data_IF_776100589590
#
_entry.id   IF_776100589590
#
_cell.length_a   1.000
_cell.length_b   1.000
_cell.length_c   1.000
_cell.angle_alpha   90.00
_cell.angle_beta   90.00
_cell.angle_gamma   90.00
#
_symmetry.space_group_name_H-M   'P 1'
#
loop_
_entity.id
_entity.type
_entity.pdbx_description
1 polymer ?
#
# COMPACT_ATOMS: atom_id res chain seq x y z
N UNK A 1 9.66 1.01 -20.81
CA UNK A 1 10.27 1.86 -19.08
C UNK A 1 10.67 3.38 -19.14
N UNK A 2 10.13 4.34 -18.07
CA UNK A 2 10.43 5.55 -17.72
C UNK A 2 11.53 5.59 -17.52
N UNK A 3 12.47 6.86 -18.30
CA UNK A 3 13.72 7.01 -18.34
C UNK A 3 14.24 8.01 -17.21
N UNK A 4 15.69 7.85 -16.89
CA UNK A 4 15.77 8.78 -15.29
C UNK A 4 15.08 10.27 -15.88
N UNK A 5 16.09 10.54 -17.36
CA UNK A 5 15.18 11.84 -17.72
C UNK A 5 14.23 12.27 -17.58
N UNK A 6 13.25 11.24 -17.96
CA UNK A 6 11.62 11.10 -18.05
C UNK A 6 11.42 11.86 -16.21
N UNK A 7 11.88 10.68 -15.91
CA UNK A 7 11.52 10.70 -14.20
C UNK A 7 11.55 12.32 -13.59
N UNK A 8 12.52 12.43 -13.75
CA UNK A 8 12.98 14.27 -13.33
C UNK A 8 12.08 15.09 -14.04
N UNK A 9 11.37 14.89 -14.61
CA UNK A 9 10.37 16.03 -14.95
C UNK A 9 8.64 15.08 -14.63
N UNK A 10 8.66 14.20 -14.42
CA UNK A 10 7.50 13.76 -14.38
C UNK A 10 6.85 14.48 -13.40
N UNK A 11 7.07 14.59 -12.30
CA UNK A 11 6.26 15.73 -11.17
C UNK A 11 5.49 16.89 -11.73
N UNK A 12 6.61 18.05 -12.16
CA UNK A 12 6.14 19.38 -12.86
C UNK A 12 5.38 18.93 -14.46
N UNK A 13 5.98 18.29 -14.68
CA UNK A 13 4.64 18.05 -15.78
C UNK A 13 2.95 17.24 -15.32
N UNK A 14 3.30 16.45 -14.65
CA UNK A 14 2.12 16.20 -13.31
C UNK A 14 1.13 17.05 -13.09
N UNK A 15 2.21 18.45 -12.30
CA UNK A 15 1.31 19.41 -11.97
C UNK A 15 0.79 20.47 -13.11
N UNK A 16 1.63 20.55 -14.01
CA UNK A 16 1.25 20.93 -15.04
C UNK A 16 0.08 20.68 -16.03
N UNK A 17 -0.17 19.30 -15.83
CA UNK A 17 -1.70 18.86 -16.27
C UNK A 17 -2.98 19.06 -15.71
N UNK A 18 -2.48 18.76 -14.21
CA UNK A 18 -3.15 18.55 -13.15
C UNK A 18 -4.41 19.84 -13.30
N UNK A 19 -3.49 21.32 -12.81
CA UNK A 19 -4.10 22.34 -13.09
C UNK A 19 -4.80 22.64 -14.49
N UNK A 20 -4.11 22.08 -15.66
CA UNK A 20 -5.14 23.08 -16.42
C UNK A 20 -6.36 21.94 -16.63
N UNK A 21 -6.56 20.64 -15.83
CA UNK A 21 -7.76 19.70 -15.89
C UNK A 21 -8.60 20.23 -14.58
N UNK A 22 -8.01 20.85 -13.62
CA UNK A 22 -9.04 21.14 -12.61
C UNK A 22 -8.98 22.58 -12.50
N UNK A 23 -8.40 23.58 -13.21
CA UNK A 23 -8.39 25.36 -13.00
C UNK A 23 -7.45 25.72 -11.89
N UNK A 24 -7.70 24.74 -10.92
CA UNK A 24 -6.96 25.13 -9.18
C UNK A 24 -4.95 25.22 -9.25
N UNK A 25 -4.32 25.98 -9.28
CA UNK A 25 -3.23 26.15 -8.92
C UNK A 25 -2.77 25.04 -7.56
N UNK A 26 -1.67 24.75 -7.75
CA UNK A 26 -0.96 23.47 -7.04
C UNK A 26 0.08 23.75 -6.33
N UNK A 27 -0.45 24.19 -4.89
CA UNK A 27 1.28 24.61 -4.44
C UNK A 27 2.55 23.82 -3.94
N UNK A 28 2.33 22.41 -3.99
CA UNK A 28 3.03 21.29 -2.99
C UNK A 28 2.72 20.04 -4.26
N UNK A 29 3.88 19.51 -4.28
CA UNK A 29 3.56 17.75 -4.26
C UNK A 29 2.28 17.13 -3.51
N UNK A 30 2.64 17.50 -2.18
CA UNK A 30 1.46 16.89 -1.55
C UNK A 30 0.32 17.00 -1.46
N UNK A 31 -0.08 18.10 -1.93
CA UNK A 31 -1.32 18.71 -2.64
C UNK A 31 -1.91 18.54 -3.92
N UNK A 32 -0.35 17.92 -4.99
CA UNK A 32 -0.73 17.21 -5.78
C UNK A 32 -1.45 16.20 -5.78
N UNK A 33 -0.61 15.29 -4.99
CA UNK A 33 -0.86 14.10 -5.24
C UNK A 33 -2.15 13.92 -3.79
N UNK A 34 -2.74 14.74 -2.92
CA UNK A 34 -4.38 14.28 -2.42
C UNK A 34 -5.07 14.75 -3.42
N UNK A 35 -5.08 16.05 -4.92
CA UNK A 35 -5.96 16.43 -5.70
C UNK A 35 -5.96 14.80 -6.66
N UNK A 36 -5.08 14.26 -7.26
CA UNK A 36 -4.87 12.84 -7.66
C UNK A 36 -6.04 12.16 -7.35
N UNK A 37 -5.40 11.65 -5.87
CA UNK A 37 -6.15 10.87 -5.16
C UNK A 37 -7.73 10.58 -5.31
N UNK A 38 -8.44 12.07 -5.13
CA UNK A 38 -9.76 12.40 -5.38
C UNK A 38 -10.22 12.53 -6.33
N UNK A 39 -9.38 12.65 -7.54
CA UNK A 39 -10.25 12.92 -9.04
C UNK A 39 -11.01 11.65 -9.62
N UNK A 40 -12.10 11.31 -10.33
CA UNK A 40 -12.86 10.43 -10.90
C UNK A 40 -11.95 9.44 -11.74
N UNK A 41 -12.10 8.24 -11.79
CA UNK A 41 -11.31 7.99 -12.45
C UNK A 41 -11.28 8.29 -14.14
N UNK A 42 -11.98 8.38 -14.54
CA UNK A 42 -12.66 9.17 -16.26
C UNK A 42 -11.33 10.68 -16.59
N UNK A 43 -11.24 10.76 -15.57
CA UNK A 43 -10.17 12.51 -15.29
C UNK A 43 -8.53 11.94 -15.19
N UNK A 44 -8.33 10.93 -14.88
CA UNK A 44 -7.33 10.54 -14.53
C UNK A 44 -6.82 9.43 -16.17
N UNK A 45 -7.46 8.45 -16.68
CA UNK A 45 -7.55 8.13 -18.01
C UNK A 45 -6.83 9.17 -19.12
N UNK A 46 -7.35 10.58 -18.91
CA UNK A 46 -6.98 11.46 -19.73
C UNK A 46 -5.63 12.26 -19.14
N UNK A 47 -5.39 12.52 -17.92
CA UNK A 47 -4.25 12.91 -17.00
C UNK A 47 -3.02 11.82 -17.61
N UNK A 48 -3.28 10.66 -17.56
CA UNK A 48 -1.97 9.78 -18.06
C UNK A 48 -1.16 9.75 -19.45
N UNK A 49 -2.76 9.96 -20.37
CA UNK A 49 -2.30 10.56 -21.89
C UNK A 49 -1.71 11.73 -21.82
N UNK A 50 -2.18 12.65 -21.55
CA UNK A 50 -1.74 14.40 -21.55
C UNK A 50 0.02 14.17 -21.08
N UNK A 51 0.04 13.07 -19.71
CA UNK A 51 1.58 13.26 -19.29
C UNK A 51 2.18 12.33 -20.06
N UNK A 52 1.53 11.29 -20.79
CA UNK A 52 2.48 10.36 -21.35
C UNK A 52 3.00 10.99 -23.02
N UNK A 53 1.95 12.20 -23.63
CA UNK A 53 2.39 12.77 -24.57
C UNK A 53 3.07 13.85 -24.24
N UNK A 54 3.54 14.50 -23.25
CA UNK A 54 4.71 15.62 -22.80
C UNK A 54 6.11 14.56 -22.48
N UNK A 55 6.27 13.70 -21.59
CA UNK A 55 7.29 13.14 -21.57
C UNK A 55 7.84 12.19 -22.58
N UNK A 56 7.10 12.05 -23.70
CA UNK A 56 7.41 10.77 -24.61
C UNK A 56 7.36 9.61 -23.96
N UNK A 57 6.26 8.78 -23.41
CA UNK A 57 6.18 7.65 -22.93
C UNK A 57 4.94 6.93 -23.52
N UNK A 58 4.27 5.72 -23.02
CA UNK A 58 2.92 5.18 -22.96
C UNK A 58 2.48 5.75 -21.97
N UNK A 59 0.72 5.76 -21.88
CA UNK A 59 -0.31 5.79 -20.73
C UNK A 59 -0.02 5.33 -19.96
N UNK A 60 0.37 3.86 -20.66
CA UNK A 60 0.12 2.48 -19.12
C UNK A 60 1.65 2.98 -18.61
N UNK A 61 3.17 3.21 -18.83
CA UNK A 61 4.14 3.38 -18.10
C UNK A 61 4.00 4.76 -17.09
N UNK A 62 3.36 6.15 -18.23
CA UNK A 62 3.13 6.68 -16.59
C UNK A 62 2.25 6.42 -15.89
N UNK A 63 1.28 5.50 -15.95
CA UNK A 63 0.43 5.04 -14.96
C UNK A 63 1.58 4.22 -14.05
N UNK A 64 1.96 3.00 -14.25
CA UNK A 64 2.58 2.42 -13.51
C UNK A 64 3.37 3.19 -12.81
N UNK A 65 4.19 4.31 -13.48
CA UNK A 65 5.68 4.85 -12.57
C UNK A 65 4.93 6.26 -11.56
N UNK A 66 4.01 6.09 -11.77
CA UNK A 66 3.06 7.06 -11.08
C UNK A 66 2.76 6.10 -9.54
N UNK A 67 2.01 4.89 -9.70
CA UNK A 67 1.45 3.96 -8.82
C UNK A 67 2.80 3.17 -8.11
N UNK A 68 3.75 2.76 -8.65
CA UNK A 68 5.10 2.40 -8.24
C UNK A 68 6.28 2.84 -7.95
N UNK A 69 6.73 4.40 -8.19
CA UNK A 69 7.77 5.01 -7.85
C UNK A 69 7.13 6.19 -6.88
N UNK A 70 6.47 7.17 -8.17
CA UNK A 70 6.40 8.82 -7.45
C UNK A 70 5.52 8.87 -6.21
N UNK A 71 4.35 7.78 -6.42
CA UNK A 71 3.33 7.96 -5.11
C UNK A 71 4.20 7.62 -4.05
N UNK A 72 4.60 6.72 -3.96
CA UNK A 72 5.27 6.63 -2.83
C UNK A 72 6.37 7.39 -2.03
N UNK A 73 6.75 7.99 -2.79
CA UNK A 73 7.91 9.04 -2.08
C UNK A 73 7.16 9.74 -0.83
N UNK A 74 5.39 9.63 -0.74
CA UNK A 74 4.20 10.23 0.69
C UNK A 74 4.16 9.40 1.04
N UNK A 75 4.67 8.07 1.56
CA UNK A 75 4.10 7.44 2.08
C UNK A 75 6.00 7.08 3.28
N UNK A 76 5.69 6.27 4.13
CA UNK A 76 6.36 6.07 5.10
C UNK A 76 7.19 4.59 4.51
N UNK A 77 7.90 3.92 4.93
CA UNK A 77 8.94 2.91 4.51
C UNK A 77 7.94 2.12 5.28
N UNK A 78 7.25 1.31 4.91
CA UNK A 78 6.77 -0.31 5.64
C UNK A 78 8.03 -0.92 6.61
N UNK A 79 8.98 -0.98 5.71
CA UNK A 79 10.36 -2.02 6.94
C UNK A 79 10.43 -1.21 8.20
N UNK A 80 10.09 -0.10 8.82
CA UNK A 80 9.63 0.78 10.23
C UNK A 80 8.35 0.08 10.85
N UNK A 81 7.46 -0.87 9.73
CA UNK A 81 6.52 -1.56 10.67
C UNK A 81 6.21 -2.89 10.49
N UNK A 82 7.49 -3.35 9.63
CA UNK A 82 7.35 -4.59 9.50
C UNK A 82 6.93 -5.54 10.64
N UNK A 83 7.83 -6.08 11.58
CA UNK A 83 7.13 -6.53 12.93
C UNK A 83 5.75 -6.49 13.50
N UNK A 84 5.71 -5.29 13.67
CA UNK A 84 4.47 -4.93 14.13
C UNK A 84 3.12 -5.08 13.17
N UNK A 85 3.36 -4.96 12.20
CA UNK A 85 2.70 -5.33 11.13
C UNK A 85 2.26 -7.16 11.06
N UNK A 86 3.39 -7.58 11.29
CA UNK A 86 3.18 -9.33 11.02
C UNK A 86 2.77 -9.97 12.33
N UNK A 87 3.17 -9.24 14.06
CA UNK A 87 2.66 -9.45 15.01
C UNK A 87 0.64 -8.95 14.91
N UNK A 88 0.53 -7.78 14.47
CA UNK A 88 -1.01 -7.68 14.62
C UNK A 88 -1.48 -8.56 13.64
N UNK A 89 -0.96 -9.18 12.33
CA UNK A 89 -1.82 -10.17 11.28
C UNK A 89 -1.92 -11.32 11.90
N UNK A 90 -1.22 -11.68 12.89
CA UNK A 90 -1.04 -13.32 13.31
C UNK A 90 -1.68 -13.22 14.47
N UNK A 91 -2.24 -12.04 15.12
CA UNK A 91 -3.35 -11.91 16.00
C UNK A 91 -4.60 -11.39 15.52
N UNK A 92 -4.56 -11.30 14.67
CA UNK A 92 -5.76 -10.87 13.91
C UNK A 92 -6.34 -12.31 13.20
N UNK A 93 -5.36 -13.10 12.82
CA UNK A 93 -5.61 -14.59 11.73
C UNK A 93 -6.10 -15.37 13.14
N UNK A 94 -5.66 -15.38 13.92
CA UNK A 94 -6.11 -16.29 15.32
C UNK A 94 -7.86 -15.82 15.42
N UNK A 95 -8.42 -14.70 14.77
CA UNK A 95 -9.85 -14.79 15.40
C UNK A 95 -10.48 -15.06 13.97
N UNK A 96 -10.11 -15.12 12.58
CA UNK A 96 -10.43 -15.83 11.69
C UNK A 96 -9.94 -16.89 10.76
N UNK A 97 -10.83 -17.73 10.36
CA UNK A 97 -10.83 -18.77 9.83
C UNK A 97 -10.48 -18.62 8.39
N UNK A 98 -10.68 -17.24 7.87
CA UNK A 98 -10.63 -16.65 6.19
C UNK A 98 -9.18 -15.95 5.88
N UNK A 99 -8.22 -15.85 4.99
CA UNK A 99 -7.17 -15.21 4.99
C UNK A 99 -7.42 -13.63 4.66
N UNK A 100 -8.98 -13.36 3.94
CA UNK A 100 -9.31 -12.37 3.72
C UNK A 100 -9.82 -11.84 4.20
N UNK A 101 -10.84 -11.84 5.55
CA UNK A 101 -10.91 -10.99 6.71
C UNK A 101 -9.63 -11.14 7.35
N UNK A 102 -9.38 -11.53 7.45
CA UNK A 102 -7.72 -11.56 8.39
C UNK A 102 -6.82 -10.61 7.91
N UNK A 103 -6.85 -10.13 6.72
CA UNK A 103 -6.14 -9.48 6.16
C UNK A 103 -7.22 -7.96 6.17
N UNK A 104 -7.60 -7.89 5.60
CA UNK A 104 -8.41 -6.86 5.75
C UNK A 104 -8.76 -6.20 7.14
N UNK A 105 -9.13 -6.58 7.85
CA UNK A 105 -8.99 -6.40 9.57
C UNK A 105 -7.68 -5.94 10.16
N UNK A 106 -6.48 -6.88 9.75
CA UNK A 106 -5.71 -5.85 9.87
C UNK A 106 -4.89 -4.77 8.92
N UNK A 107 -5.69 -4.74 7.80
CA UNK A 107 -5.19 -3.60 7.21
C UNK A 107 -6.50 -2.24 7.81
N UNK A 108 -7.57 -2.40 8.37
CA UNK A 108 -8.23 -1.37 8.85
C UNK A 108 -7.43 -0.73 10.48
N UNK A 109 -6.99 -1.72 10.99
CA UNK A 109 -6.59 -1.88 12.43
C UNK A 109 -5.28 -0.74 12.41
N UNK A 110 -4.42 -1.35 11.68
CA UNK A 110 -3.43 -0.74 11.02
C UNK A 110 -3.37 1.00 10.56
N UNK A 111 -4.39 0.83 9.92
CA UNK A 111 -4.72 2.33 9.27
C UNK A 111 -5.46 3.23 9.91
N UNK A 112 -6.39 2.77 11.03
CA UNK A 112 -6.55 3.27 12.01
C UNK A 112 -4.76 3.82 13.18
N UNK A 113 -4.52 3.05 13.47
CA UNK A 113 -3.19 3.75 14.19
C UNK A 113 -2.46 4.17 13.37
N UNK A 114 -2.08 4.09 11.96
CA UNK A 114 -1.02 5.03 11.40
C UNK A 114 -1.47 5.24 10.05
N UNK A 115 -2.86 6.71 9.87
CA UNK A 115 -3.56 7.06 8.93
C UNK A 115 -2.49 7.76 7.98
N UNK A 116 -2.99 7.64 6.75
CA UNK A 116 -2.03 8.18 5.58
C UNK A 116 -0.75 7.63 5.50
N UNK A 117 0.05 6.76 6.31
CA UNK A 117 1.85 6.43 6.71
C UNK A 117 1.96 5.63 5.57
N UNK A 118 1.31 4.80 5.34
CA UNK A 118 1.60 3.64 4.45
C UNK A 118 0.40 2.83 2.98
N UNK A 119 1.21 3.26 2.03
CA UNK A 119 0.66 2.38 0.83
C UNK A 119 -0.33 1.61 0.86
N UNK A 120 -1.64 1.45 0.83
CA UNK A 120 -2.34 0.39 1.15
C UNK A 120 -1.94 -0.60 0.33
N UNK A 121 -1.62 -0.17 -1.02
CA UNK A 121 -1.51 -1.55 -1.71
C UNK A 121 -0.71 -2.17 -1.33
N UNK A 122 1.08 -1.63 -1.09
CA UNK A 122 1.83 -2.58 -0.65
C UNK A 122 1.67 -3.65 0.95
N UNK A 123 1.24 -2.83 1.75
CA UNK A 123 0.24 -3.15 2.78
C UNK A 123 0.15 -4.75 2.69
N UNK A 124 -1.47 -4.80 1.80
CA UNK A 124 -2.13 -5.72 1.14
C UNK A 124 -1.03 -6.99 0.61
N UNK A 125 -0.03 -6.39 -0.43
CA UNK A 125 1.13 -7.06 -1.16
C UNK A 125 2.22 -8.19 0.38
N UNK A 126 2.11 -7.32 1.65
CA UNK A 126 2.99 -8.01 2.30
C UNK A 126 2.06 -8.83 3.35
N UNK A 127 0.65 -8.27 3.45
CA UNK A 127 -0.54 -9.16 4.52
C UNK A 127 -0.74 -10.82 3.69
N UNK A 128 -0.78 -10.44 1.98
CA UNK A 128 -0.94 -12.12 1.26
C UNK A 128 0.08 -12.33 1.92
N UNK A 129 1.75 -12.42 1.80
CA UNK A 129 2.95 -12.69 2.07
C UNK A 129 2.89 -13.66 3.27
N UNK A 130 2.55 -13.17 4.53
CA UNK A 130 1.92 -13.38 6.08
C UNK A 130 1.04 -14.34 5.41
N UNK A 131 -0.12 -14.50 4.81
CA UNK A 131 -1.22 -15.57 5.10
C UNK A 131 -1.27 -16.58 4.48
N UNK A 132 0.05 -16.75 3.26
CA UNK A 132 0.32 -17.58 2.09
C UNK A 132 1.99 -18.44 2.84
N UNK A 133 2.22 -17.41 3.91
CA UNK A 133 3.53 -18.35 4.26
C UNK A 133 3.02 -19.33 5.41
N UNK A 134 3.68 -20.30 5.60
CA UNK A 134 3.73 -21.49 6.60
C UNK A 134 3.44 -21.25 8.33
N UNK A 135 3.52 -20.17 8.40
CA UNK A 135 3.43 -19.36 9.67
C UNK A 135 1.57 -19.26 10.04
N UNK A 136 1.45 -18.23 8.73
CA UNK A 136 0.20 -18.05 8.28
C UNK A 136 -0.56 -19.09 8.01
N UNK A 137 -0.44 -19.92 7.61
CA UNK A 137 -1.65 -20.98 6.93
C UNK A 137 -1.53 -21.82 8.31
N UNK A 138 -0.43 -21.86 9.33
CA UNK A 138 -0.78 -22.72 10.80
C UNK A 138 -1.86 -22.10 11.13
N UNK A 139 -1.39 -20.65 11.86
CA UNK A 139 -2.53 -19.64 12.46
C UNK A 139 -3.86 -19.86 11.82
N UNK A 140 -4.26 -19.90 10.24
CA UNK A 140 -5.68 -19.65 10.14
C UNK A 140 -6.04 -20.98 10.40
N UNK A 141 -5.27 -22.11 9.59
CA UNK A 141 -5.65 -23.62 9.95
C UNK A 141 -6.21 -23.84 11.30
N UNK A 142 -5.49 -22.86 12.71
CA UNK A 142 -6.03 -23.79 13.92
C UNK A 142 -6.57 -22.64 14.48
N UNK A 143 -7.49 -21.43 13.95
CA UNK A 143 -8.08 -20.74 14.37
C UNK A 143 -9.28 -21.10 15.64
N UNK A 144 -9.62 -21.77 16.97
CA UNK A 144 -10.49 -22.06 17.95
C UNK A 144 -10.77 -20.58 18.87
N UNK A 145 -12.11 -20.86 19.48
CA UNK A 145 -12.79 -19.91 20.24
C UNK A 145 -11.86 -19.09 21.32
N UNK A 146 -12.47 -17.65 21.22
CA UNK A 146 -11.16 -16.74 22.18
C UNK A 146 -10.35 -16.99 22.95
N UNK A 147 -10.56 -18.26 24.28
CA UNK A 147 -10.24 -17.75 25.19
C UNK A 147 -8.63 -18.69 24.99
N UNK A 148 -8.57 -19.36 23.31
CA UNK A 148 -6.88 -19.89 23.48
C UNK A 148 -6.27 -19.32 22.59
N UNK A 149 -6.94 -18.16 22.05
CA UNK A 149 -5.68 -17.43 20.87
C UNK A 149 -4.39 -17.00 21.74
N UNK A 150 -4.89 -16.05 23.01
CA UNK A 150 -3.56 -15.38 23.63
C UNK A 150 -2.30 -16.45 24.22
N UNK A 151 -2.47 -17.64 24.26
CA UNK A 151 -1.55 -18.42 24.61
C UNK A 151 -0.97 -19.49 23.19
N UNK A 152 -1.99 -19.68 22.65
CA UNK A 152 -1.18 -19.99 21.34
C UNK A 152 -0.40 -19.08 20.40
N UNK A 153 -0.92 -17.68 20.13
CA UNK A 153 0.18 -16.63 19.89
C UNK A 153 1.37 -16.20 20.54
N UNK A 154 1.26 -16.53 21.78
CA UNK A 154 2.65 -16.43 22.57
C UNK A 154 3.39 -17.80 22.25
N UNK A 155 3.08 -19.10 21.78
CA UNK A 155 4.09 -20.10 21.34
C UNK A 155 4.37 -20.15 19.99
N UNK A 156 3.49 -19.32 18.94
CA UNK A 156 3.30 -19.07 18.43
C UNK A 156 5.05 -18.28 17.77
N UNK A 157 4.60 -17.11 18.30
CA UNK A 157 5.46 -15.92 18.20
C UNK A 157 6.89 -16.82 18.89
N UNK A 158 7.33 -17.37 19.22
CA UNK A 158 8.33 -17.83 19.86
C UNK A 158 8.89 -18.99 19.23
N UNK A 159 7.85 -19.57 18.25
CA UNK A 159 8.10 -20.78 17.26
C UNK A 159 9.29 -19.86 15.46
N UNK A 160 8.55 -19.05 15.80
CA UNK A 160 8.48 -18.29 14.87
C UNK A 160 10.30 -18.00 14.55
N UNK A 161 10.64 -17.08 16.23
CA UNK A 161 11.82 -16.43 16.11
C UNK A 161 12.98 -17.23 16.19
N UNK A 162 12.57 -18.87 17.05
CA UNK A 162 13.77 -19.33 16.64
C UNK A 162 14.45 -20.14 15.08
N UNK A 163 13.69 -19.16 13.75
CA UNK A 163 14.20 -19.33 13.00
C UNK A 163 14.46 -18.36 11.65
N UNK A 164 15.57 -17.78 12.73
CA UNK A 164 16.43 -16.46 12.07
C UNK A 164 17.99 -17.85 11.88
#
# INVERSE_FOLDING_TARGET
MITKVQSVQFGAVLKFVIEQVTNATVQSDAELFAIIKNLPLKQKTGIWLSVSLRIGSTPSEVHDYFFNTWQLQFFQSHNSFKNELKELFYKTALQYSDSKNAINKTLEEFQQKYPNNCNERKLKQILYRYAHNKGGKQVLEKSPEPLESEIMFQNLMEQLNLIQ
#
